data_IF_622648369055
#
_entry.id   IF_622648369055
#
_cell.length_a   1.000
_cell.length_b   1.000
_cell.length_c   1.000
_cell.angle_alpha   90.00
_cell.angle_beta   90.00
_cell.angle_gamma   90.00
#
_symmetry.space_group_name_H-M   'P 1'
#
loop_
_entity.id
_entity.type
_entity.pdbx_description
1 polymer ?
#
# COMPACT_ATOMS: atom_id res chain seq x y z
N UNK A 1 -2.92 -7.63 24.35
CA UNK A 1 -3.37 -8.51 23.10
C UNK A 1 -4.24 -7.88 22.07
N UNK A 2 -4.20 -8.04 21.14
CA UNK A 2 -4.96 -7.75 19.64
C UNK A 2 -6.62 -8.77 20.47
N UNK A 3 -7.65 -8.28 20.26
CA UNK A 3 -8.92 -8.70 20.47
C UNK A 3 -8.63 -10.32 19.48
N UNK A 4 -9.13 -11.34 19.48
CA UNK A 4 -9.57 -12.44 18.49
C UNK A 4 -10.40 -12.54 18.12
N UNK A 5 -11.56 -11.08 18.39
CA UNK A 5 -12.43 -10.73 17.70
C UNK A 5 -12.23 -9.71 16.96
N UNK A 6 -11.11 -9.43 16.36
CA UNK A 6 -10.76 -8.18 16.03
C UNK A 6 -11.22 -8.63 14.07
N UNK A 7 -11.17 -7.74 13.37
CA UNK A 7 -11.86 -8.15 12.10
C UNK A 7 -10.14 -8.49 11.18
N UNK A 8 -9.53 -7.97 11.65
CA UNK A 8 -7.97 -7.97 11.12
C UNK A 8 -7.29 -9.85 11.25
N UNK A 9 -8.21 -10.41 12.10
CA UNK A 9 -7.60 -11.70 11.97
C UNK A 9 -8.86 -12.79 11.50
N UNK A 10 -9.97 -12.26 10.81
CA UNK A 10 -10.93 -13.01 10.15
C UNK A 10 -10.60 -12.63 8.62
N UNK A 11 -10.64 -14.08 8.17
CA UNK A 11 -10.42 -14.18 6.79
C UNK A 11 -11.59 -13.99 6.06
N UNK A 12 -13.20 -14.35 6.65
CA UNK A 12 -13.95 -13.92 5.97
C UNK A 12 -14.65 -12.60 5.76
N UNK A 13 -14.01 -11.59 6.87
CA UNK A 13 -13.92 -10.46 6.81
C UNK A 13 -13.19 -9.44 5.60
N UNK A 14 -12.02 -10.51 5.29
CA UNK A 14 -10.88 -9.62 4.29
C UNK A 14 -9.66 -8.86 5.18
N UNK A 15 -9.90 -9.64 5.98
CA UNK A 15 -8.77 -9.49 7.48
C UNK A 15 -7.20 -9.96 6.70
N UNK A 16 -6.28 -9.37 7.30
CA UNK A 16 -4.67 -9.34 6.37
C UNK A 16 -4.16 -7.86 6.64
N UNK A 17 -3.13 -7.75 6.73
CA UNK A 17 -2.52 -6.89 6.87
C UNK A 17 -1.96 -6.19 5.20
N UNK A 18 -1.72 -6.83 3.96
CA UNK A 18 -2.05 -6.34 2.87
C UNK A 18 -3.05 -6.35 2.48
N UNK A 19 -4.65 -6.53 2.89
CA UNK A 19 -5.72 -5.67 2.56
C UNK A 19 -6.21 -4.65 2.92
N UNK A 20 -5.61 -4.40 4.22
CA UNK A 20 -6.05 -3.36 4.97
C UNK A 20 -4.94 -2.12 5.18
N UNK A 21 -3.53 -2.38 4.78
CA UNK A 21 -3.16 -1.42 4.36
C UNK A 21 -2.16 -1.37 3.25
N UNK A 22 -1.92 -2.73 3.04
CA UNK A 22 -0.81 -2.84 1.50
C UNK A 22 -1.77 -2.39 0.87
N UNK A 23 -2.65 -2.27 0.16
CA UNK A 23 -3.53 -1.61 -0.69
C UNK A 23 -3.06 -0.64 -0.83
N UNK A 24 -2.68 0.86 0.24
CA UNK A 24 -1.93 2.09 0.04
C UNK A 24 -0.12 1.85 -1.05
N UNK A 25 0.17 1.07 -0.45
CA UNK A 25 2.01 0.45 -1.40
C UNK A 25 1.71 -0.17 -2.48
N UNK A 26 0.30 -1.15 -2.67
CA UNK A 26 0.49 -1.31 -3.88
C UNK A 26 -0.02 -0.60 -5.31
N UNK A 27 -0.76 0.45 -4.73
CA UNK A 27 -1.16 1.35 -5.48
C UNK A 27 -0.30 2.37 -5.57
N UNK A 28 0.52 3.08 -4.74
CA UNK A 28 1.67 3.34 -4.65
C UNK A 28 2.76 3.39 -5.86
N UNK A 29 2.80 2.12 -5.92
CA UNK A 29 3.98 1.27 -6.74
C UNK A 29 3.48 1.50 -8.28
N UNK A 30 2.23 0.89 -8.35
CA UNK A 30 1.35 1.10 -9.83
C UNK A 30 1.57 2.53 -10.25
N UNK A 31 1.16 3.74 -9.58
CA UNK A 31 1.32 5.03 -10.44
C UNK A 31 2.90 5.49 -10.30
N UNK A 32 3.67 4.51 -9.52
CA UNK A 32 5.09 5.67 -9.57
C UNK A 32 5.79 4.08 -10.79
N UNK A 33 5.30 3.29 -11.14
CA UNK A 33 5.94 2.33 -11.87
C UNK A 33 5.08 1.73 -13.31
N UNK A 34 3.38 2.13 -13.13
CA UNK A 34 2.56 1.17 -14.09
C UNK A 34 2.55 0.61 -13.42
N UNK A 35 1.80 -0.69 -14.36
CA UNK A 35 0.83 -2.24 -13.98
C UNK A 35 2.36 -3.36 -13.96
N UNK A 36 2.21 -3.81 -12.67
CA UNK A 36 3.69 -5.03 -12.54
C UNK A 36 3.44 -6.50 -14.35
N UNK A 37 4.53 -6.35 -14.35
CA UNK A 37 4.80 -7.58 -15.29
C UNK A 37 5.05 -8.80 -14.80
N UNK A 38 5.82 -8.43 -13.81
CA UNK A 38 6.20 -9.96 -12.82
C UNK A 38 5.84 -9.27 -11.54
N UNK A 39 5.69 -10.02 -10.07
CA UNK A 39 5.71 -9.80 -9.16
C UNK A 39 6.18 -11.24 -8.84
N UNK A 40 6.49 -10.82 -6.97
CA UNK A 40 7.00 -12.13 -6.02
C UNK A 40 6.84 -11.52 -4.49
N UNK A 41 5.67 -12.46 -3.61
CA UNK A 41 5.58 -11.66 -2.36
C UNK A 41 5.75 -13.37 -1.72
N UNK A 42 6.35 -12.32 -0.26
CA UNK A 42 6.56 -13.74 0.59
C UNK A 42 6.07 -13.18 2.39
N UNK A 43 6.01 -13.79 3.01
CA UNK A 43 5.42 -13.03 4.53
C UNK A 43 5.65 -13.65 5.44
N UNK A 44 4.96 -13.42 6.45
CA UNK A 44 4.19 -14.47 7.22
C UNK A 44 2.67 -14.55 7.76
N UNK A 45 2.22 -15.55 8.04
CA UNK A 45 0.47 -15.85 7.65
C UNK A 45 0.37 -16.49 9.47
N UNK A 46 -0.49 -15.92 9.93
CA UNK A 46 -1.32 -16.76 11.14
C UNK A 46 -1.94 -17.83 11.33
N UNK A 47 -2.08 -18.20 12.13
CA UNK A 47 -2.52 -19.51 12.01
C UNK A 47 -4.42 -19.78 11.69
N UNK A 48 -5.05 -18.78 11.16
CA UNK A 48 -6.15 -18.26 11.00
C UNK A 48 -5.90 -18.27 9.55
N UNK A 49 -4.99 -17.99 8.80
CA UNK A 49 -4.86 -18.21 7.31
C UNK A 49 -4.61 -16.30 6.80
N UNK A 50 -4.91 -15.65 7.73
CA UNK A 50 -4.74 -14.24 7.72
C UNK A 50 -3.04 -13.49 7.40
N UNK A 51 -2.59 -12.63 6.44
CA UNK A 51 -1.13 -12.53 6.48
C UNK A 51 -0.96 -11.46 7.58
N UNK A 52 -0.03 -11.78 8.32
CA UNK A 52 0.46 -10.99 9.12
C UNK A 52 1.77 -9.75 9.00
N UNK A 53 2.22 -10.14 7.67
CA UNK A 53 3.37 -9.34 7.22
C UNK A 53 3.75 -9.93 5.47
N UNK A 54 3.64 -8.71 4.85
CA UNK A 54 4.73 -9.65 3.65
C UNK A 54 5.39 -8.42 3.27
N UNK A 55 6.07 -8.84 2.31
CA UNK A 55 7.17 -8.01 1.06
C UNK A 55 6.86 -8.60 -0.02
N UNK A 56 6.35 -7.66 -0.93
CA UNK A 56 5.98 -7.71 -2.70
C UNK A 56 7.14 -7.08 -3.37
N UNK A 57 7.82 -7.73 -4.48
CA UNK A 57 8.54 -7.03 -5.24
C UNK A 57 7.75 -7.43 -6.42
N UNK A 58 7.94 -5.94 -7.37
CA UNK A 58 7.39 -5.98 -8.66
C UNK A 58 8.26 -5.77 -9.90
N UNK A 59 8.16 -6.00 -11.19
CA UNK A 59 8.87 -5.42 -12.19
C UNK A 59 7.85 -4.75 -13.11
N UNK A 60 7.14 -3.54 -12.81
CA UNK A 60 7.03 -2.85 -14.34
C UNK A 60 7.54 -3.27 -16.24
N UNK A 61 6.80 -2.94 -17.20
CA UNK A 61 7.07 -2.84 -18.49
C UNK A 61 8.37 -2.34 -18.68
N UNK A 62 8.39 -1.05 -18.00
CA UNK A 62 10.12 -0.24 -18.72
C UNK A 62 11.07 -1.02 -17.70
N UNK A 63 10.87 -1.94 -16.68
CA UNK A 63 12.14 -2.36 -15.55
C UNK A 63 11.89 -1.83 -14.83
N UNK A 64 11.25 -0.85 -14.75
CA UNK A 64 11.14 -0.28 -12.61
C UNK A 64 10.92 -0.94 -12.26
N UNK A 65 11.19 -1.12 -11.03
CA UNK A 65 11.06 -2.04 -9.65
C UNK A 65 10.20 -1.01 -8.70
N UNK A 66 9.40 -2.11 -8.02
CA UNK A 66 9.15 -1.60 -6.72
C UNK A 66 9.21 -2.97 -5.47
N UNK A 67 9.16 -2.11 -4.17
CA UNK A 67 8.79 -3.00 -2.80
C UNK A 67 7.93 -2.65 -2.52
N UNK A 68 6.91 -3.16 -1.81
CA UNK A 68 6.02 -2.73 -1.37
C UNK A 68 5.84 -3.73 0.29
N UNK A 69 6.55 -2.72 1.92
CA UNK A 69 6.19 -3.74 2.76
C UNK A 69 5.22 -3.28 3.51
N UNK A 70 4.64 -4.52 4.55
CA UNK A 70 3.54 -4.35 5.03
C UNK A 70 3.21 -5.23 6.01
N UNK A 71 2.57 -4.59 7.28
CA UNK A 71 2.95 -5.41 8.34
C UNK A 71 1.88 -4.28 9.62
N UNK A 72 0.85 -5.81 10.02
CA UNK A 72 0.25 -5.66 11.31
C UNK A 72 1.21 -5.93 12.78
N UNK A 73 2.26 -6.63 12.69
CA UNK A 73 2.83 -6.82 13.58
C UNK A 73 4.25 -5.86 13.64
N UNK A 74 4.14 -5.33 13.14
CA UNK A 74 5.47 -4.19 12.89
C UNK A 74 5.08 -2.57 12.69
N UNK A 75 5.16 -1.69 14.17
CA UNK A 75 4.70 0.09 13.64
C UNK A 75 6.10 0.29 12.56
N UNK A 76 5.49 0.73 11.51
CA UNK A 76 5.66 1.67 10.00
C UNK A 76 5.75 2.77 10.00
N UNK A 77 6.61 3.76 9.49
CA UNK A 77 6.57 5.20 9.58
C UNK A 77 5.44 5.48 8.87
N UNK A 78 5.12 4.62 7.32
CA UNK A 78 4.36 5.05 6.10
C UNK A 78 4.71 6.16 5.51
N UNK A 79 6.08 5.95 5.27
CA UNK A 79 6.43 6.73 4.20
C UNK A 79 6.57 5.81 2.93
N UNK A 80 7.00 6.65 1.97
CA UNK A 80 7.08 6.03 0.55
C UNK A 80 8.36 7.39 -0.26
N UNK A 81 8.86 5.93 -1.03
CA UNK A 81 9.77 7.24 -2.31
C UNK A 81 9.61 6.69 -3.19
N UNK A 82 9.94 7.15 -4.04
CA UNK A 82 10.18 7.16 -5.69
C UNK A 82 11.42 7.65 -6.10
N UNK A 83 12.40 6.70 -6.70
CA UNK A 83 13.83 6.91 -7.03
C UNK A 83 14.19 6.93 -8.78
N UNK A 84 14.63 8.29 -9.23
CA UNK A 84 14.84 7.96 -10.75
C UNK A 84 16.61 8.35 -11.14
N UNK A 85 17.25 8.55 -12.43
CA UNK A 85 18.35 8.74 -11.92
C UNK A 85 18.81 10.22 -12.12
N UNK A 86 17.71 11.10 -11.99
CA UNK A 86 18.28 12.23 -11.75
C UNK A 86 17.48 13.35 -10.46
N UNK A 87 16.81 12.33 -9.16
CA UNK A 87 16.07 12.65 -8.71
C UNK A 87 15.71 11.78 -7.47
N UNK A 88 15.32 12.04 -6.24
CA UNK A 88 14.59 11.18 -5.70
C UNK A 88 12.91 11.83 -4.80
N UNK A 89 12.19 11.51 -4.89
CA UNK A 89 11.41 12.12 -3.98
C UNK A 89 10.90 11.25 -2.94
N UNK A 90 11.25 12.04 -1.92
CA UNK A 90 10.71 11.01 -0.34
C UNK A 90 9.57 11.86 0.58
N UNK A 91 8.57 10.92 0.76
CA UNK A 91 7.69 11.59 1.32
C UNK A 91 8.11 11.81 3.09
N UNK A 92 7.96 12.46 3.59
CA UNK A 92 8.07 13.20 5.26
C UNK A 92 6.88 12.86 6.14
N UNK A 93 5.87 13.04 5.41
CA UNK A 93 4.61 12.27 6.63
C UNK A 93 4.11 10.85 6.02
N UNK A 94 2.85 10.52 6.70
CA UNK A 94 2.30 9.47 6.21
C UNK A 94 1.81 9.39 4.64
N UNK A 95 1.99 8.44 4.08
CA UNK A 95 1.53 9.26 2.65
C UNK A 95 0.54 8.57 1.81
N UNK A 96 -0.31 7.81 2.58
CA UNK A 96 -1.99 7.38 3.04
C UNK A 96 -2.67 8.48 2.98
N UNK A 97 -2.13 9.69 3.67
CA UNK A 97 -2.87 10.91 4.24
C UNK A 97 -2.41 12.32 3.39
N UNK A 98 -2.93 13.43 3.24
CA UNK A 98 -2.29 14.41 2.99
C UNK A 98 -0.94 14.73 3.51
N UNK A 99 -0.01 14.57 2.91
CA UNK A 99 1.35 14.18 3.00
C UNK A 99 2.32 15.82 2.53
N UNK A 100 3.22 15.93 3.21
CA UNK A 100 4.83 16.72 2.60
C UNK A 100 5.58 15.77 1.99
N UNK A 101 6.55 16.43 1.17
CA UNK A 101 7.51 15.46 0.49
C UNK A 101 9.13 16.34 0.19
N UNK A 102 10.35 15.68 -0.12
CA UNK A 102 11.40 16.60 -0.60
C UNK A 102 11.87 15.49 -1.86
N UNK A 103 12.94 16.76 -2.41
CA UNK A 103 12.85 16.03 -3.93
C UNK A 103 14.34 16.48 -4.11
N UNK A 104 15.13 15.24 -3.38
CA UNK A 104 16.92 15.47 -3.08
C UNK A 104 17.25 15.14 -5.20
N UNK A 105 18.24 15.93 -5.38
CA UNK A 105 18.93 15.97 -6.37
C UNK A 105 20.27 16.36 -6.56
N UNK A 106 20.82 16.30 -7.34
CA UNK A 106 22.45 16.79 -7.77
C UNK A 106 22.58 18.13 -7.04
N UNK A 107 21.89 18.92 -7.26
CA UNK A 107 21.95 20.51 -6.86
C UNK A 107 21.40 20.40 -5.44
N UNK A 108 20.61 19.65 -4.67
CA UNK A 108 20.30 20.07 -3.00
C UNK A 108 19.19 19.27 -3.02
N UNK A 109 18.25 19.51 -2.17
CA UNK A 109 17.01 19.28 -1.83
C UNK A 109 15.89 20.69 -1.57
N UNK A 110 14.70 20.21 -2.69
CA UNK A 110 13.49 21.09 -2.58
C UNK A 110 12.85 20.60 -1.94
N UNK A 111 11.37 21.35 -0.82
CA UNK A 111 10.94 20.83 -0.28
C UNK A 111 9.67 21.02 -0.68
N UNK A 112 8.37 20.34 -0.83
CA UNK A 112 6.91 20.73 -1.16
C UNK A 112 6.52 20.45 0.48
N UNK A 113 5.60 21.32 0.79
CA UNK A 113 4.79 21.31 2.16
C UNK A 113 3.36 21.28 1.68
N UNK A 114 2.72 20.23 2.59
CA UNK A 114 1.13 20.46 2.43
C UNK A 114 0.54 21.62 2.62
N UNK A 115 0.12 22.33 1.72
CA UNK A 115 -0.28 23.80 2.24
C UNK A 115 -1.71 24.09 2.72
N UNK A 116 -2.74 22.99 2.28
CA UNK A 116 -4.33 23.01 2.78
C UNK A 116 -4.33 22.87 4.47
N UNK A 117 -3.34 22.21 5.53
CA UNK A 117 -3.27 22.20 6.95
C UNK A 117 -4.37 20.75 7.55
N UNK A 118 -4.68 20.50 6.06
CA UNK A 118 -5.56 19.14 6.55
C UNK A 118 -4.82 18.23 6.92
N UNK A 119 -5.00 17.30 7.68
CA UNK A 119 -4.12 16.05 8.28
C UNK A 119 -5.24 14.93 8.54
N UNK A 120 -4.53 14.07 8.27
CA UNK A 120 -5.18 12.34 8.43
C UNK A 120 -6.47 12.67 7.24
N UNK A 121 -7.27 11.86 7.98
CA UNK A 121 -8.76 11.43 7.29
C UNK A 121 -9.54 13.11 6.82
N UNK A 122 -9.16 14.01 7.70
CA UNK A 122 -9.72 15.49 7.00
C UNK A 122 -9.38 15.64 5.50
N UNK A 123 -8.55 14.72 4.24
CA UNK A 123 -8.12 14.80 3.28
C UNK A 123 -9.47 13.95 2.61
N UNK A 124 -10.31 12.90 3.30
CA UNK A 124 -10.98 12.97 2.24
C UNK A 124 -12.20 13.72 1.95
N UNK A 125 -11.94 15.38 1.83
CA UNK A 125 -12.66 16.27 1.29
C UNK A 125 -12.41 16.20 -0.15
N UNK A 126 -10.63 15.65 -0.62
CA UNK A 126 -10.37 16.16 -1.90
C UNK A 126 -11.12 14.98 -2.78
N UNK A 127 -11.26 13.25 -2.39
CA UNK A 127 -11.74 12.22 -2.98
C UNK A 127 -13.74 12.59 -2.78
N UNK A 128 -13.83 13.26 -1.86
CA UNK A 128 -15.51 13.48 -2.00
C UNK A 128 -15.87 14.49 -3.10
N UNK A 129 -15.31 15.73 -3.23
CA UNK A 129 -15.11 16.90 -3.57
C UNK A 129 -15.16 16.49 -5.66
N UNK A 130 -14.20 15.72 -5.69
CA UNK A 130 -13.35 14.81 -7.16
C UNK A 130 -15.17 14.08 -7.52
N UNK A 131 -15.45 13.31 -6.51
CA UNK A 131 -16.40 12.09 -6.91
C UNK A 131 -17.94 13.49 -7.28
N UNK A 132 -18.29 14.26 -6.75
CA UNK A 132 -19.58 14.80 -6.66
C UNK A 132 -19.38 16.02 -8.38
N UNK A 133 -17.99 16.35 -8.56
CA UNK A 133 -17.82 16.95 -10.28
C UNK A 133 -17.81 15.92 -10.96
N UNK A 134 -16.97 14.71 -10.99
CA UNK A 134 -17.11 13.91 -11.55
C UNK A 134 -18.51 13.00 -11.98
N UNK A 135 -19.44 13.52 -11.05
CA UNK A 135 -20.83 12.90 -11.05
C UNK A 135 -21.73 13.97 -11.98
N UNK A 136 -21.44 14.95 -11.52
CA UNK A 136 -21.90 16.58 -12.04
C UNK A 136 -21.53 16.74 -14.08
N UNK A 137 -20.22 16.12 -14.18
CA UNK A 137 -19.86 16.17 -15.62
C UNK A 137 -19.98 14.63 -16.28
N UNK A 138 -20.83 14.11 -15.88
CA UNK A 138 -21.79 12.59 -15.81
C UNK A 138 -20.36 11.58 -16.33
N UNK A 139 -19.53 11.56 -15.75
CA UNK A 139 -18.70 10.81 -15.76
C UNK A 139 -18.91 8.94 -15.23
N UNK A 140 -18.50 8.06 -15.83
CA UNK A 140 -19.08 7.15 -15.02
C UNK A 140 -17.13 6.32 -14.17
N UNK A 141 -16.57 6.87 -14.70
CA UNK A 141 -15.32 6.71 -13.82
C UNK A 141 -14.46 7.87 -13.57
N UNK A 142 -13.29 7.80 -12.84
CA UNK A 142 -12.67 8.69 -12.52
C UNK A 142 -11.53 8.73 -13.17
N UNK A 143 -10.87 10.19 -13.81
CA UNK A 143 -9.82 10.35 -14.77
C UNK A 143 -8.50 9.95 -14.36
N UNK A 144 -8.47 9.85 -12.50
CA UNK A 144 -7.48 9.85 -11.73
C UNK A 144 -7.01 8.30 -10.92
N UNK A 145 -8.41 7.33 -11.14
CA UNK A 145 -7.99 6.37 -10.43
C UNK A 145 -9.31 5.69 -11.57
N UNK A 146 -8.94 5.85 -12.97
CA UNK A 146 -9.76 4.17 -13.69
C UNK A 146 -10.39 3.39 -13.18
N UNK A 147 -11.82 2.55 -13.10
CA UNK A 147 -11.75 1.39 -13.38
C UNK A 147 -10.88 -0.11 -13.38
N UNK A 148 -9.83 0.05 -14.65
CA UNK A 148 -8.80 -0.61 -14.88
C UNK A 148 -7.79 -0.51 -13.73
N UNK A 149 -7.68 0.76 -12.90
CA UNK A 149 -6.99 0.94 -11.83
C UNK A 149 -6.81 -0.07 -10.80
N UNK A 150 -8.81 0.12 -10.64
CA UNK A 150 -8.79 -0.42 -9.14
C UNK A 150 -9.17 -2.21 -9.56
N UNK A 151 -9.46 -2.63 -10.58
CA UNK A 151 -9.06 -3.90 -11.20
C UNK A 151 -8.09 -4.57 -11.14
N UNK A 152 -6.80 -4.05 -11.78
CA UNK A 152 -5.22 -4.10 -11.61
C UNK A 152 -5.01 -4.31 -9.94
N UNK A 153 -5.12 -3.01 -9.69
CA UNK A 153 -4.80 -2.91 -7.82
C UNK A 153 -5.80 -4.50 -7.11
N UNK A 154 -6.17 -4.70 -7.17
CA UNK A 154 -7.02 -5.82 -6.28
C UNK A 154 -6.44 -7.15 -6.96
N UNK A 155 -6.27 -7.21 -8.37
CA UNK A 155 -5.74 -8.24 -9.16
C UNK A 155 -4.28 -8.83 -8.29
N UNK A 156 -3.76 -7.93 -8.26
CA UNK A 156 -2.51 -7.75 -7.64
C UNK A 156 -2.35 -8.06 -6.28
N UNK A 157 -3.17 -7.50 -5.50
CA UNK A 157 -3.42 -7.96 -3.87
C UNK A 157 -3.93 -9.57 -3.57
N UNK A 158 -4.89 -9.93 -4.75
CA UNK A 158 -5.03 -11.69 -4.98
C UNK A 158 -3.66 -12.90 -5.18
N UNK A 159 -3.03 -12.05 -6.20
CA UNK A 159 -1.52 -12.97 -6.44
C UNK A 159 -0.83 -12.96 -5.43
N UNK A 160 -0.89 -11.99 -4.65
CA UNK A 160 0.31 -11.63 -3.60
C UNK A 160 -0.32 -12.31 -2.12
N UNK A 161 -1.68 -12.14 -1.82
CA UNK A 161 -2.13 -12.98 -0.83
C UNK A 161 -1.99 -14.66 -1.54
N UNK A 162 -2.70 -15.19 -2.92
CA UNK A 162 -2.12 -16.19 -3.38
C UNK A 162 -0.88 -17.02 -2.56
N UNK A 163 -0.02 -15.78 -3.23
CA UNK A 163 1.37 -16.26 -2.63
C UNK A 163 1.93 -16.46 -1.11
N UNK A 164 0.95 -16.22 -0.39
CA UNK A 164 1.43 -15.87 0.85
C UNK A 164 0.36 -17.48 1.55
N UNK A 165 -0.16 -18.17 0.37
CA UNK A 165 -1.52 -19.40 1.22
C UNK A 165 -0.43 -20.30 1.19
N UNK A 166 -0.23 -20.95 2.42
CA UNK A 166 1.06 -22.08 3.03
C UNK A 166 0.32 -23.46 1.94
N UNK A 167 -0.14 -23.60 1.90
CA UNK A 167 -0.79 -24.66 0.55
C UNK A 167 -0.12 -24.64 -0.46
N UNK A 168 0.69 -23.23 -0.73
CA UNK A 168 1.49 -23.06 -1.84
C UNK A 168 3.19 -23.52 -1.71
N UNK A 169 3.21 -23.29 -0.77
CA UNK A 169 5.12 -23.88 -0.02
C UNK A 169 5.57 -22.56 0.91
N UNK A 170 4.68 -21.49 1.37
CA UNK A 170 5.06 -20.77 2.13
C UNK A 170 5.46 -21.33 3.37
N UNK A 171 6.89 -20.88 4.17
CA UNK A 171 6.89 -21.29 5.39
C UNK A 171 6.28 -20.40 6.88
N UNK A 172 5.88 -21.64 7.29
CA UNK A 172 4.98 -20.76 8.58
C UNK A 172 5.57 -20.45 9.86
N UNK A 173 5.48 -18.95 10.20
CA UNK A 173 6.14 -18.61 11.53
C UNK A 173 5.71 -18.71 12.66
N UNK A 174 5.60 -19.56 13.48
CA UNK A 174 4.69 -19.49 14.84
C UNK A 174 4.33 -18.63 15.36
N UNK A 175 3.34 -17.86 16.21
CA UNK A 175 2.79 -16.71 16.78
C UNK A 175 3.94 -16.73 18.30
N UNK A 176 4.45 -16.11 18.05
CA UNK A 176 5.38 -15.84 19.27
C UNK A 176 4.99 -15.04 20.32
N UNK A 177 4.71 -15.62 21.44
CA UNK A 177 4.04 -15.34 22.82
C UNK A 177 4.92 -14.07 23.26
N UNK A 178 3.93 -13.05 23.14
CA UNK A 178 5.05 -12.01 23.81
C UNK A 178 4.25 -11.32 25.32
N UNK A 179 3.98 -12.44 26.06
CA UNK A 179 3.48 -12.49 27.34
C UNK A 179 4.87 -12.53 28.55
N UNK A 180 5.83 -12.50 27.68
CA UNK A 180 6.85 -12.08 28.56
C UNK A 180 7.93 -11.44 28.58
N UNK A 181 8.29 -10.37 29.86
CA UNK A 181 8.87 -8.65 29.56
C UNK A 181 10.19 -8.49 29.09
#
# INVERSE_FOLDING_TARGET
DPDPADRMFDPAAGGGALLDAGVYGHWFARFATGAPVTSSTTGAVSDRGVDLQSVTVSTAEGGAQSVVATSMTAWTPGLAVIAGSRATVRYTDHFVFPASFAVHHRGGEDHWEEPTGLRGRQGLVWQAASLAQYVADGRTESPVHSLDDSVGIATALDAARAALDPTGGAPSVPEQDTSTP
#
